data_IF_213110266888
#
_entry.id   IF_213110266888
#
_cell.length_a   1.000
_cell.length_b   1.000
_cell.length_c   1.000
_cell.angle_alpha   90.00
_cell.angle_beta   90.00
_cell.angle_gamma   90.00
#
_symmetry.space_group_name_H-M   'P 1'
#
loop_
_entity.id
_entity.type
_entity.pdbx_description
1 polymer ?
#
# COMPACT_ATOMS: atom_id res chain seq x y z
N UNK A 1 -12.31 0.05 -0.21
CA UNK A 1 -11.02 -0.10 -0.94
C UNK A 1 -10.25 -1.22 0.13
N UNK A 2 -9.40 -0.20 1.23
CA UNK A 2 -8.81 -0.83 2.39
C UNK A 2 -8.95 -2.06 2.66
N UNK A 3 -10.38 -2.56 2.92
CA UNK A 3 -10.90 -4.21 3.54
C UNK A 3 -10.46 -4.79 2.12
N UNK A 4 -10.01 -4.77 0.95
CA UNK A 4 -9.78 -5.23 0.12
C UNK A 4 -8.03 -5.68 0.08
N UNK A 5 -7.51 -4.52 0.51
CA UNK A 5 -5.86 -4.59 0.32
C UNK A 5 -5.20 -5.57 1.63
N UNK A 6 -6.13 -5.26 2.93
CA UNK A 6 -6.00 -6.17 3.97
C UNK A 6 -6.26 -7.74 3.48
N UNK A 7 -7.43 -8.28 2.86
CA UNK A 7 -7.43 -9.36 2.60
C UNK A 7 -6.20 -10.06 1.46
N UNK A 8 -6.03 -9.32 0.63
CA UNK A 8 -4.93 -9.19 -0.45
C UNK A 8 -3.59 -9.77 0.38
N UNK A 9 -3.08 -8.87 1.30
CA UNK A 9 -1.49 -9.05 2.01
C UNK A 9 -2.24 -10.38 2.72
N UNK A 10 -3.12 -10.78 3.25
CA UNK A 10 -3.27 -11.57 4.43
C UNK A 10 -3.25 -13.16 3.61
N UNK A 11 -3.86 -12.89 2.43
CA UNK A 11 -3.24 -14.35 1.30
C UNK A 11 -1.89 -14.41 0.89
N UNK A 12 -1.27 -13.15 0.67
CA UNK A 12 0.14 -13.23 0.19
C UNK A 12 1.00 -14.49 1.57
N UNK A 13 0.56 -13.58 2.60
CA UNK A 13 1.41 -13.88 3.97
C UNK A 13 1.24 -15.62 4.19
N UNK A 14 -0.26 -15.86 4.71
CA UNK A 14 -0.48 -17.03 4.47
C UNK A 14 -0.07 -18.26 3.72
N UNK A 15 0.58 -17.51 2.51
CA UNK A 15 1.25 -18.66 1.34
C UNK A 15 2.58 -18.41 1.80
N UNK A 16 3.08 -17.41 2.76
CA UNK A 16 4.59 -17.22 2.79
C UNK A 16 5.48 -16.70 1.85
N UNK A 17 4.42 -15.34 1.16
CA UNK A 17 5.26 -14.68 0.01
C UNK A 17 4.92 -13.24 0.78
N UNK A 18 5.98 -12.15 0.63
CA UNK A 18 6.51 -11.48 1.30
C UNK A 18 6.25 -10.22 -0.28
N UNK A 19 5.14 -9.17 -0.41
CA UNK A 19 5.42 -8.95 -1.91
C UNK A 19 6.35 -7.84 -2.36
N UNK A 20 6.72 -6.95 -1.16
CA UNK A 20 8.10 -5.99 -1.22
C UNK A 20 7.97 -5.01 -1.79
N UNK A 21 6.88 -4.58 -2.25
CA UNK A 21 6.22 -3.19 -3.09
C UNK A 21 4.93 -3.03 -3.36
N UNK A 22 4.46 -3.45 -1.70
CA UNK A 22 3.06 -3.44 -1.39
C UNK A 22 2.61 -1.95 -1.20
N UNK A 23 1.89 -0.93 -2.60
CA UNK A 23 1.98 0.49 -2.56
C UNK A 23 0.75 0.75 -3.11
N UNK A 24 -0.09 1.35 -2.88
CA UNK A 24 -1.27 1.86 -3.96
C UNK A 24 -0.73 2.21 -5.11
N UNK A 25 0.52 2.25 -5.58
CA UNK A 25 0.81 1.92 -7.55
C UNK A 25 0.67 0.42 -7.76
N UNK A 26 0.86 -0.68 -7.24
CA UNK A 26 0.65 -2.16 -7.74
C UNK A 26 -0.58 -2.28 -7.22
N UNK A 27 -1.64 -1.54 -6.51
CA UNK A 27 -2.90 -2.11 -6.66
C UNK A 27 -3.76 -1.44 -7.74
N UNK A 28 -4.74 -2.21 -8.69
CA UNK A 28 -5.13 -1.88 -9.55
C UNK A 28 -6.70 -1.46 -9.58
N UNK A 29 -7.53 -0.78 -9.65
CA UNK A 29 -8.65 -0.45 -10.38
C UNK A 29 -9.49 -1.39 -11.65
N UNK A 30 -9.97 -2.22 -11.86
CA UNK A 30 -10.43 -2.65 -12.83
C UNK A 30 -11.12 -1.61 -13.55
N UNK A 31 -9.93 -1.82 -15.09
CA UNK A 31 -10.44 -0.43 -16.18
C UNK A 31 -11.56 -0.63 -16.26
N UNK A 32 -12.15 0.44 -16.84
CA UNK A 32 -13.74 0.17 -17.43
C UNK A 32 -13.30 -0.65 -18.76
N UNK A 33 -14.74 -1.51 -19.14
CA UNK A 33 -14.42 -2.60 -20.90
C UNK A 33 -13.99 -1.75 -21.33
N UNK A 34 -12.93 -1.59 -21.83
CA UNK A 34 -12.77 -1.10 -23.55
C UNK A 34 -12.63 -2.01 -24.80
N UNK A 35 -13.10 -3.07 -24.18
CA UNK A 35 -12.86 -4.24 -25.39
C UNK A 35 -14.26 -4.21 -26.55
N UNK A 36 -15.48 -2.86 -25.51
CA UNK A 36 -16.54 -2.86 -26.39
C UNK A 36 -16.13 -1.56 -27.18
N UNK A 37 -15.13 -0.91 -27.23
CA UNK A 37 -15.22 0.00 -27.94
C UNK A 37 -14.22 0.20 -29.07
N UNK A 38 -15.08 1.12 -30.32
CA UNK A 38 -14.18 0.93 -31.47
C UNK A 38 -12.87 2.24 -30.71
N UNK A 39 -11.88 2.01 -31.92
CA UNK A 39 -10.71 3.12 -31.56
C UNK A 39 -11.48 4.51 -31.79
N UNK A 40 -12.41 4.84 -32.50
CA UNK A 40 -13.14 5.91 -32.72
C UNK A 40 -13.92 6.41 -31.33
N UNK A 41 -14.60 5.54 -31.01
CA UNK A 41 -14.86 5.49 -29.98
C UNK A 41 -14.20 6.16 -28.51
N UNK A 42 -12.83 5.15 -29.01
CA UNK A 42 -11.77 5.77 -27.94
C UNK A 42 -11.55 6.94 -28.03
N UNK A 43 -11.55 7.24 -29.16
CA UNK A 43 -10.44 8.88 -29.22
C UNK A 43 -11.95 9.85 -28.81
N UNK A 44 -13.00 9.39 -29.04
CA UNK A 44 -13.94 10.37 -28.97
C UNK A 44 -14.00 10.75 -27.63
N UNK A 45 -14.48 9.90 -26.71
CA UNK A 45 -14.42 9.89 -25.42
C UNK A 45 -13.05 10.44 -24.44
N UNK A 46 -12.00 10.01 -24.98
CA UNK A 46 -10.67 10.13 -24.08
C UNK A 46 -9.66 11.58 -24.77
N UNK A 47 -10.12 11.52 -26.29
CA UNK A 47 -8.74 12.14 -27.19
C UNK A 47 -8.29 11.71 -27.92
N UNK A 48 -7.68 12.15 -28.93
CA UNK A 48 -6.95 11.83 -29.88
C UNK A 48 -5.33 11.57 -29.39
N UNK A 49 -4.79 10.48 -29.61
CA UNK A 49 -3.22 10.16 -29.09
C UNK A 49 -2.07 11.64 -29.80
N UNK A 50 -2.12 11.87 -28.12
CA UNK A 50 -1.06 13.23 -28.54
C UNK A 50 0.94 12.72 -29.33
N UNK A 51 1.18 12.92 -30.34
CA UNK A 51 2.64 12.88 -30.30
C UNK A 51 3.82 14.02 -29.98
N UNK A 52 4.30 13.49 -28.76
CA UNK A 52 5.31 14.57 -28.48
C UNK A 52 6.44 14.19 -28.82
N UNK A 53 7.02 14.87 -29.48
CA UNK A 53 8.44 14.78 -30.75
C UNK A 53 9.55 14.64 -29.60
N UNK A 54 10.28 13.72 -29.66
CA UNK A 54 11.39 13.45 -28.90
C UNK A 54 12.49 14.54 -29.69
N UNK A 55 13.59 14.91 -28.52
CA UNK A 55 14.31 15.69 -28.59
C UNK A 55 15.27 15.38 -27.84
N UNK A 56 16.75 15.65 -28.06
CA UNK A 56 18.42 15.89 -27.16
C UNK A 56 18.18 17.08 -26.41
N UNK A 57 18.22 16.71 -25.46
CA UNK A 57 18.70 18.33 -24.19
C UNK A 57 20.24 18.74 -24.85
N UNK A 58 20.70 18.42 -25.42
CA UNK A 58 21.44 18.95 -26.54
C UNK A 58 22.02 19.27 -27.75
N UNK A 59 20.47 19.15 -28.24
CA UNK A 59 20.07 19.87 -29.49
C UNK A 59 20.58 18.83 -30.56
N UNK A 60 21.37 17.54 -30.67
CA UNK A 60 21.94 17.01 -31.46
C UNK A 60 21.06 16.12 -31.90
N UNK A 61 20.73 15.94 -33.57
CA UNK A 61 20.25 14.38 -34.01
C UNK A 61 20.04 13.53 -33.42
N UNK A 62 18.34 13.10 -33.34
CA UNK A 62 18.21 11.81 -33.07
C UNK A 62 19.25 10.46 -33.31
N UNK A 63 19.73 9.97 -32.66
CA UNK A 63 20.59 8.62 -32.98
C UNK A 63 19.38 7.57 -33.98
N UNK A 64 19.68 6.47 -34.64
CA UNK A 64 19.11 5.73 -35.24
C UNK A 64 18.85 4.71 -34.17
N UNK A 65 17.24 4.26 -34.13
CA UNK A 65 16.60 3.49 -33.09
C UNK A 65 16.14 3.98 -32.14
N UNK A 66 16.04 5.35 -31.78
CA UNK A 66 15.11 6.14 -30.78
C UNK A 66 14.13 6.89 -31.67
N UNK A 67 13.01 6.44 -31.01
CA UNK A 67 11.24 6.97 -31.62
C UNK A 67 11.56 8.22 -31.65
N UNK A 68 10.98 8.91 -33.21
CA UNK A 68 10.73 10.12 -33.48
C UNK A 68 9.79 10.85 -32.80
N UNK A 69 8.89 10.18 -31.94
CA UNK A 69 7.99 10.46 -30.80
C UNK A 69 7.92 9.25 -29.63
N UNK A 70 7.24 10.03 -28.79
CA UNK A 70 6.47 9.43 -27.85
C UNK A 70 4.73 9.57 -27.65
N UNK A 71 4.01 9.00 -27.39
CA UNK A 71 3.04 9.15 -27.06
C UNK A 71 2.54 8.90 -25.86
N UNK A 72 1.98 10.24 -24.82
CA UNK A 72 2.40 10.14 -23.51
C UNK A 72 0.90 9.37 -23.28
N UNK A 73 1.03 8.71 -22.08
CA UNK A 73 -0.18 8.56 -21.21
C UNK A 73 -1.26 8.87 -21.51
N UNK A 74 -2.17 8.34 -21.68
CA UNK A 74 -3.93 8.93 -21.53
C UNK A 74 -4.45 8.21 -20.37
N UNK A 75 -5.21 8.93 -19.48
CA UNK A 75 -5.78 9.18 -18.37
C UNK A 75 -7.80 8.48 -18.32
N UNK A 76 -7.37 7.14 -18.74
CA UNK A 76 -9.21 6.29 -18.66
C UNK A 76 -9.90 5.87 -17.31
N UNK A 77 -9.08 7.14 -16.25
CA UNK A 77 -9.65 6.94 -14.31
C UNK A 77 -10.90 7.92 -14.38
N UNK A 78 -12.19 7.89 -13.74
CA UNK A 78 -13.36 8.45 -13.50
C UNK A 78 -12.43 9.41 -12.65
N UNK A 79 -12.78 10.18 -12.24
CA UNK A 79 -12.85 11.17 -10.36
C UNK A 79 -12.95 10.20 -9.46
N UNK A 80 -11.90 9.85 -8.35
CA UNK A 80 -12.86 9.45 -7.31
C UNK A 80 -13.65 9.39 -6.77
N UNK A 81 -14.08 10.51 -6.96
CA UNK A 81 -15.85 11.19 -6.30
C UNK A 81 -16.92 10.39 -7.51
N UNK A 82 -16.28 10.30 -8.49
CA UNK A 82 -17.31 9.24 -9.05
C UNK A 82 -17.40 7.47 -9.70
N UNK A 83 -16.12 7.10 -8.53
CA UNK A 83 -15.71 5.78 -8.26
C UNK A 83 -16.74 4.86 -8.04
N UNK A 84 -17.49 4.36 -8.79
CA UNK A 84 -18.78 3.44 -8.41
C UNK A 84 -18.88 2.32 -7.72
N UNK A 85 -19.55 2.08 -6.61
CA UNK A 85 -19.16 0.94 -5.88
C UNK A 85 -18.66 -0.55 -6.30
N UNK A 86 -19.59 -0.39 -7.10
CA UNK A 86 -19.36 -1.97 -8.33
C UNK A 86 -17.84 -2.05 -9.50
N UNK A 87 -17.34 -1.04 -9.18
CA UNK A 87 -16.32 -0.57 -10.06
C UNK A 87 -15.18 -0.58 -8.92
N UNK A 88 -15.45 -0.34 -8.13
CA UNK A 88 -14.04 -0.43 -6.53
C UNK A 88 -13.22 -1.67 -6.15
N UNK A 89 -13.12 -2.56 -7.59
CA UNK A 89 -12.91 -3.71 -7.16
C UNK A 89 -11.19 -4.03 -7.73
N UNK A 90 -10.53 -4.15 -6.42
CA UNK A 90 -8.89 -4.10 -7.04
C UNK A 90 -8.07 -5.41 -7.40
N UNK A 91 -7.26 -5.36 -8.22
CA UNK A 91 -6.54 -6.23 -7.82
C UNK A 91 -4.88 -6.01 -7.69
N UNK A 92 -4.18 -6.74 -7.31
CA UNK A 92 -2.58 -6.62 -7.05
C UNK A 92 -1.75 -7.36 -8.22
N UNK A 93 -1.23 -6.50 -8.49
CA UNK A 93 -0.31 -6.62 -9.40
C UNK A 93 1.75 -6.64 -9.17
N UNK A 94 2.36 -6.64 -9.69
CA UNK A 94 3.81 -6.31 -9.96
C UNK A 94 4.74 -7.41 -8.76
N UNK A 95 4.52 -8.07 -8.74
CA UNK A 95 5.49 -9.17 -8.25
C UNK A 95 7.00 -8.74 -8.04
N UNK A 96 7.32 -8.61 -9.06
CA UNK A 96 8.68 -8.07 -9.22
C UNK A 96 9.67 -8.57 -8.30
N UNK A 97 9.41 -7.51 -6.97
CA UNK A 97 10.30 -7.10 -5.73
C UNK A 97 10.13 -8.67 -4.75
N UNK A 98 8.74 -9.45 -5.01
CA UNK A 98 8.07 -10.46 -4.25
C UNK A 98 9.23 -11.53 -3.74
N UNK A 99 9.14 -12.15 -2.36
CA UNK A 99 10.22 -12.85 -1.91
C UNK A 99 9.30 -13.92 -1.34
N UNK A 100 10.14 -15.29 -0.81
CA UNK A 100 9.83 -16.12 0.37
C UNK A 100 10.67 -16.26 1.54
N UNK A 101 10.83 -15.62 2.53
CA UNK A 101 11.78 -15.41 3.60
C UNK A 101 12.63 -17.15 3.93
N UNK A 102 11.34 -18.22 3.83
CA UNK A 102 11.75 -18.92 4.20
C UNK A 102 13.11 -20.31 3.32
N UNK A 103 12.69 -18.85 1.75
CA UNK A 103 13.88 -19.77 0.91
C UNK A 103 15.48 -18.86 0.61
N UNK A 104 14.76 -17.31 0.85
CA UNK A 104 16.21 -16.73 0.85
C UNK A 104 15.52 -15.34 1.62
N UNK A 105 16.72 -14.77 2.44
CA UNK A 105 17.07 -13.72 3.57
C UNK A 105 16.93 -12.53 2.45
N UNK A 106 16.64 -11.22 2.61
CA UNK A 106 17.15 -10.19 2.15
C UNK A 106 16.97 -8.85 3.14
N UNK A 107 17.79 -8.49 2.94
CA UNK A 107 18.03 -7.00 3.90
C UNK A 107 17.83 -5.40 3.45
N UNK A 108 17.23 -5.56 2.28
CA UNK A 108 17.05 -3.92 1.57
C UNK A 108 15.88 -4.51 0.96
N UNK A 109 15.24 -3.40 0.19
CA UNK A 109 13.68 -3.58 -0.25
C UNK A 109 13.68 -2.30 -1.38
N UNK A 110 13.50 -2.66 -2.09
CA UNK A 110 13.30 -0.99 -3.26
C UNK A 110 11.79 -0.67 -3.45
N UNK A 111 11.05 -1.33 -2.30
CA UNK A 111 9.49 -0.43 -2.45
C UNK A 111 10.08 1.55 -2.31
N UNK A 112 9.32 2.19 -2.98
CA UNK A 112 9.68 3.87 -2.39
C UNK A 112 9.79 4.02 -1.37
N UNK A 113 10.29 4.78 -0.73
CA UNK A 113 11.40 5.63 0.26
C UNK A 113 9.71 5.75 1.59
N UNK A 114 8.62 6.72 0.99
CA UNK A 114 7.68 7.01 1.18
C UNK A 114 6.24 5.81 1.74
N UNK A 115 6.51 4.73 1.35
CA UNK A 115 6.38 3.67 1.74
C UNK A 115 7.01 2.50 2.38
N UNK A 116 8.26 2.61 2.32
CA UNK A 116 9.21 1.49 2.83
C UNK A 116 9.15 1.63 4.46
N UNK A 117 9.73 0.40 4.92
CA UNK A 117 9.24 0.48 7.01
C UNK A 117 11.02 0.72 7.23
N UNK A 118 10.60 1.03 8.45
CA UNK A 118 11.88 1.86 8.56
C UNK A 118 13.09 1.14 9.14
N UNK A 119 12.35 -0.49 9.47
CA UNK A 119 13.76 -1.38 9.63
C UNK A 119 14.53 -1.54 7.89
N UNK A 120 14.26 -0.93 7.25
CA UNK A 120 14.73 -1.03 5.76
C UNK A 120 15.77 -0.33 6.27
N UNK A 121 16.27 0.57 6.68
CA UNK A 121 17.45 1.57 6.71
C UNK A 121 18.55 1.22 7.47
N UNK A 122 18.29 0.14 8.40
CA UNK A 122 18.71 -0.50 9.28
C UNK A 122 19.54 -2.05 9.46
N UNK A 123 18.93 -2.58 8.20
CA UNK A 123 18.42 -4.19 8.47
C UNK A 123 19.92 -4.41 7.58
N UNK A 124 20.68 -4.04 6.83
CA UNK A 124 22.26 -4.17 6.45
C UNK A 124 22.92 -4.12 7.34
N UNK A 125 22.86 -3.06 8.52
CA UNK A 125 23.84 -2.46 9.83
C UNK A 125 23.92 -3.38 11.17
N UNK A 126 22.32 -3.96 11.20
CA UNK A 126 21.96 -4.50 12.42
C UNK A 126 22.37 -6.18 11.78
N UNK A 127 22.44 -6.46 10.29
CA UNK A 127 22.31 -8.04 10.24
C UNK A 127 21.39 -8.68 10.32
N UNK A 128 19.98 -8.01 10.43
CA UNK A 128 18.95 -8.65 10.20
C UNK A 128 17.83 -8.39 9.15
N UNK A 129 17.23 -9.68 8.98
CA UNK A 129 16.31 -9.60 7.49
C UNK A 129 15.02 -9.23 7.50
N UNK A 130 14.88 -8.34 6.58
CA UNK A 130 13.28 -7.99 6.74
C UNK A 130 12.28 -9.07 5.94
N UNK A 131 11.10 -9.19 6.58
CA UNK A 131 10.53 -9.76 6.41
C UNK A 131 8.73 -9.02 6.26
N UNK A 132 7.47 -10.42 6.65
CA UNK A 132 6.46 -10.10 6.28
C UNK A 132 5.76 -8.63 7.07
N UNK A 133 6.54 -8.01 8.00
CA UNK A 133 6.24 -6.97 8.74
C UNK A 133 6.54 -5.80 8.03
N UNK A 134 7.67 -5.89 6.83
CA UNK A 134 7.62 -4.40 5.89
C UNK A 134 5.94 -4.32 5.23
N UNK A 135 5.41 -5.11 4.58
CA UNK A 135 4.81 -5.25 3.64
C UNK A 135 3.11 -4.89 4.31
N UNK A 136 3.40 -4.81 5.61
CA UNK A 136 2.37 -4.40 6.80
C UNK A 136 2.46 -3.39 6.98
N UNK A 137 3.29 -2.51 7.45
CA UNK A 137 3.84 -1.20 7.43
C UNK A 137 2.82 -0.51 5.77
N UNK A 138 4.01 -0.81 4.77
CA UNK A 138 3.56 -0.55 3.37
C UNK A 138 2.34 -0.36 3.31
N UNK A 139 1.04 -1.02 3.89
CA UNK A 139 -0.41 -1.65 3.83
C UNK A 139 -0.82 0.01 4.52
N UNK A 140 -0.44 -0.22 5.95
CA UNK A 140 -0.41 1.17 6.96
C UNK A 140 -0.76 2.48 5.99
N UNK A 141 0.46 2.57 5.37
CA UNK A 141 0.95 4.05 4.49
C UNK A 141 -0.26 3.83 3.31
N UNK A 142 -0.51 3.03 3.01
CA UNK A 142 -1.37 3.32 1.52
C UNK A 142 -3.10 2.75 2.20
N UNK A 143 -3.15 2.22 3.31
CA UNK A 143 -4.99 2.53 3.81
C UNK A 143 -4.85 4.31 4.41
N UNK A 144 -3.77 4.68 5.18
CA UNK A 144 -3.68 6.26 5.14
C UNK A 144 -3.89 7.03 3.98
N UNK A 145 -3.36 6.65 3.12
CA UNK A 145 -4.10 7.26 1.83
C UNK A 145 -5.18 7.12 1.25
N UNK A 146 -5.67 5.97 1.43
CA UNK A 146 -6.96 6.01 1.06
C UNK A 146 -8.30 6.87 1.60
N UNK A 147 -8.12 7.24 2.60
CA UNK A 147 -8.52 8.33 3.49
C UNK A 147 -7.90 9.68 3.44
N UNK A 148 -6.71 9.50 3.16
CA UNK A 148 -6.34 11.16 3.42
C UNK A 148 -5.31 11.00 2.21
N UNK A 149 -4.33 12.58 2.44
CA UNK A 149 -3.30 12.66 1.71
C UNK A 149 -2.07 11.71 1.79
N UNK A 150 -0.99 12.11 1.59
CA UNK A 150 0.15 11.16 2.30
C UNK A 150 0.82 11.52 3.53
N UNK A 151 0.75 10.28 4.07
CA UNK A 151 0.88 10.18 5.54
C UNK A 151 2.31 10.62 5.93
N UNK A 152 3.54 10.37 4.82
CA UNK A 152 4.58 10.97 5.34
C UNK A 152 4.79 12.02 4.15
N UNK A 153 5.24 13.08 4.23
CA UNK A 153 5.27 14.06 2.99
C UNK A 153 6.64 14.83 3.25
N UNK A 154 8.11 14.38 3.87
CA UNK A 154 9.19 14.22 4.02
C UNK A 154 9.86 14.51 2.91
N UNK A 155 11.05 14.51 2.97
CA UNK A 155 11.62 14.84 1.34
C UNK A 155 11.90 12.96 0.63
N UNK A 156 11.69 12.78 -0.30
CA UNK A 156 12.08 11.29 -1.25
C UNK A 156 13.53 10.79 -1.28
N UNK A 157 13.79 10.66 0.03
CA UNK A 157 15.00 10.06 0.39
C UNK A 157 14.98 9.35 2.31
N UNK A 158 15.97 8.06 1.87
CA UNK A 158 16.16 7.69 3.42
C UNK A 158 15.93 8.60 4.84
N UNK A 159 16.37 9.54 4.36
CA UNK A 159 16.55 9.96 5.88
C UNK A 159 15.75 11.38 6.00
N UNK A 160 15.11 11.98 5.87
CA UNK A 160 14.32 12.98 5.27
C UNK A 160 12.82 12.06 5.65
N UNK A 161 12.59 11.09 5.33
CA UNK A 161 11.15 10.10 5.72
C UNK A 161 11.65 9.70 6.85
N UNK A 162 12.57 9.36 7.48
CA UNK A 162 13.04 8.72 8.67
C UNK A 162 12.58 9.96 9.52
N UNK A 163 12.77 11.11 9.43
CA UNK A 163 12.61 12.17 10.45
C UNK A 163 11.05 12.57 10.24
N UNK A 164 10.51 12.48 8.95
CA UNK A 164 8.68 12.67 9.55
C UNK A 164 8.19 11.34 10.18
N UNK A 165 8.72 10.20 9.84
CA UNK A 165 8.17 9.00 10.68
C UNK A 165 8.70 9.36 12.34
N UNK A 166 9.87 10.08 12.71
CA UNK A 166 9.65 10.63 13.76
C UNK A 166 8.82 11.47 14.50
N UNK A 167 8.69 12.46 13.63
CA UNK A 167 8.15 13.45 14.12
C UNK A 167 6.38 13.04 14.25
N UNK A 168 6.57 12.06 13.56
CA UNK A 168 4.47 11.67 13.44
C UNK A 168 4.17 10.47 14.48
N UNK A 169 5.75 9.46 14.70
CA UNK A 169 5.40 8.62 15.60
C UNK A 169 6.08 8.37 17.17
N UNK A 170 6.92 9.34 16.91
CA UNK A 170 8.01 9.95 18.30
C UNK A 170 9.23 9.26 18.34
N UNK A 171 9.56 9.27 19.49
CA UNK A 171 11.28 8.55 19.50
C UNK A 171 11.39 7.02 18.98
N UNK A 172 12.40 6.68 18.07
CA UNK A 172 12.68 5.63 17.66
C UNK A 172 13.10 5.14 18.71
N UNK A 173 13.37 3.53 18.56
CA UNK A 173 14.70 2.46 19.09
C UNK A 173 15.54 2.93 19.26
N UNK A 174 16.58 3.34 20.30
CA UNK A 174 17.73 3.70 20.26
C UNK A 174 18.79 3.46 19.58
N UNK A 175 18.88 2.24 19.51
CA UNK A 175 19.69 1.68 18.63
C UNK A 175 19.44 1.92 17.19
N UNK A 176 18.86 2.06 16.64
CA UNK A 176 18.28 2.61 15.21
C UNK A 176 18.63 4.38 14.87
N UNK A 177 18.37 4.91 16.54
CA UNK A 177 18.84 6.25 16.87
C UNK A 177 20.32 6.74 16.69
N UNK A 178 20.68 5.69 17.31
CA UNK A 178 22.40 5.76 17.32
C UNK A 178 23.25 5.24 16.09
N UNK A 179 22.23 4.34 15.35
CA UNK A 179 22.96 3.91 13.97
C UNK A 179 22.75 5.01 12.92
N UNK A 180 21.88 6.13 12.96
CA UNK A 180 21.42 7.02 11.96
C UNK A 180 22.63 8.05 12.51
N UNK A 181 23.40 8.30 11.24
CA UNK A 181 24.48 9.05 11.18
C UNK A 181 24.11 10.77 10.95
N UNK A 182 22.50 10.72 9.50
CA UNK A 182 22.17 12.12 9.67
C UNK A 182 21.43 13.35 10.55
N UNK A 183 21.22 11.97 11.68
CA UNK A 183 20.24 12.93 12.60
C UNK A 183 20.36 14.05 13.09
N UNK A 184 21.43 14.38 13.26
CA UNK A 184 22.05 16.03 13.50
C UNK A 184 22.16 17.02 12.67
N UNK A 185 21.19 16.92 11.18
CA UNK A 185 21.41 17.34 10.46
C UNK A 185 19.34 18.05 10.52
N UNK A 186 19.15 17.11 11.22
CA UNK A 186 17.48 17.10 11.51
C UNK A 186 17.56 17.41 12.67
N UNK A 187 17.82 17.18 14.09
CA UNK A 187 17.69 17.24 15.40
C UNK A 187 18.94 17.39 16.00
N UNK A 188 18.60 18.36 17.49
CA UNK A 188 19.93 18.89 17.90
C UNK A 188 20.53 17.55 18.68
N UNK A 189 21.94 17.63 18.65
CA UNK A 189 23.24 16.51 19.45
C UNK A 189 22.24 15.75 20.59
N UNK A 190 21.26 16.83 21.73
CA UNK A 190 21.20 16.59 22.60
C UNK A 190 19.43 16.68 23.09
N UNK A 191 18.77 15.80 22.37
CA UNK A 191 17.65 15.85 22.03
C UNK A 191 16.96 14.71 23.43
N UNK A 192 16.27 15.89 24.30
CA UNK A 192 15.73 15.66 25.28
C UNK A 192 14.46 15.34 24.87
N UNK A 193 13.61 14.22 24.96
CA UNK A 193 12.64 13.70 24.57
C UNK A 193 11.58 14.27 26.06
N UNK A 194 10.26 14.26 25.32
CA UNK A 194 8.99 14.64 26.40
C UNK A 194 9.12 13.46 26.93
N UNK A 195 7.95 13.41 28.29
CA UNK A 195 7.58 11.99 28.93
C UNK A 195 7.16 11.23 27.59
N UNK A 196 6.06 11.90 26.45
CA UNK A 196 5.58 10.92 25.73
C UNK A 196 6.20 10.61 24.52
N UNK A 197 7.40 10.74 24.63
CA UNK A 197 8.86 10.72 23.56
C UNK A 197 8.74 11.48 22.61
N UNK A 198 8.16 12.69 22.34
CA UNK A 198 7.69 13.78 21.40
C UNK A 198 8.92 14.53 21.61
N UNK A 199 9.29 15.27 20.05
CA UNK A 199 10.53 16.28 20.35
C UNK A 199 9.62 18.07 20.89
N UNK A 200 10.23 18.62 21.81
CA UNK A 200 9.73 19.64 22.03
C UNK A 200 10.19 20.70 21.20
N UNK A 201 10.48 20.84 19.97
CA UNK A 201 10.50 21.86 19.50
C UNK A 201 10.41 22.25 18.20
N UNK A 202 9.58 21.50 17.64
CA UNK A 202 8.37 21.47 16.39
C UNK A 202 6.92 21.25 17.11
N UNK A 203 6.28 21.90 16.08
CA UNK A 203 5.02 21.54 16.12
C UNK A 203 4.82 20.54 15.32
N UNK A 204 4.97 18.88 15.84
CA UNK A 204 4.51 17.87 15.67
C UNK A 204 3.56 17.53 15.58
N UNK A 205 2.96 17.07 14.40
CA UNK A 205 1.50 16.37 13.90
C UNK A 205 1.83 15.10 14.29
N UNK A 206 1.39 14.43 15.06
CA UNK A 206 1.45 12.67 15.75
C UNK A 206 0.61 12.27 14.44
N UNK A 207 0.52 11.02 14.78
CA UNK A 207 -0.35 10.01 13.78
C UNK A 207 -1.56 10.28 14.13
N UNK A 208 -2.33 10.78 15.63
CA UNK A 208 -3.14 10.61 16.23
C UNK A 208 -4.07 11.88 15.64
N UNK A 209 -3.31 12.47 15.57
CA UNK A 209 -3.76 14.44 14.70
C UNK A 209 -4.07 14.10 13.13
N UNK A 210 -3.04 13.23 12.80
CA UNK A 210 -3.37 12.92 11.55
C UNK A 210 -4.64 12.28 10.86
N UNK A 211 -4.63 10.89 11.93
CA UNK A 211 -6.27 10.49 11.86
C UNK A 211 -7.33 11.21 12.28
N UNK A 212 -7.26 11.31 13.35
CA UNK A 212 -8.53 11.76 14.38
C UNK A 212 -8.87 13.20 13.57
N UNK A 213 -7.68 13.82 13.53
CA UNK A 213 -7.73 15.19 12.98
C UNK A 213 -7.87 15.55 11.56
N UNK A 214 -7.13 15.15 10.86
CA UNK A 214 -7.01 15.18 9.58
C UNK A 214 -8.30 13.99 8.39
N UNK A 215 -8.08 13.08 8.59
CA UNK A 215 -9.12 12.20 8.23
C UNK A 215 -10.84 12.75 8.88
N UNK A 216 -10.84 12.77 10.20
CA UNK A 216 -11.91 12.99 10.92
C UNK A 216 -12.38 14.47 10.38
N UNK A 217 -11.82 15.17 10.26
CA UNK A 217 -12.29 16.44 9.40
C UNK A 217 -12.69 16.80 7.75
N UNK A 218 -11.85 15.73 6.91
CA UNK A 218 -12.35 15.63 6.22
C UNK A 218 -13.69 14.70 5.39
N UNK A 219 -13.83 13.42 6.17
CA UNK A 219 -14.88 12.49 6.25
C UNK A 219 -16.01 12.77 7.20
N UNK A 220 -16.08 13.91 7.85
CA UNK A 220 -17.16 14.21 8.93
C UNK A 220 -18.35 13.90 8.85
N UNK A 221 -18.93 14.15 7.62
CA UNK A 221 -20.07 13.43 7.05
C UNK A 221 -20.27 11.97 6.91
N UNK A 222 -19.17 11.49 6.31
CA UNK A 222 -19.31 9.81 5.44
C UNK A 222 -19.03 9.28 6.66
N UNK A 223 -18.23 9.19 7.78
CA UNK A 223 -17.34 8.65 8.57
C UNK A 223 -18.06 8.70 10.28
N UNK A 224 -18.50 7.65 10.88
CA UNK A 224 -18.70 8.34 12.45
C UNK A 224 -17.33 8.13 13.10
N UNK A 225 -17.41 9.05 14.29
CA UNK A 225 -16.28 9.18 14.79
C UNK A 225 -15.66 7.55 15.85
N UNK A 226 -16.74 6.93 16.09
CA UNK A 226 -16.46 5.38 16.15
C UNK A 226 -15.46 4.97 14.88
N UNK A 227 -15.72 5.02 14.26
CA UNK A 227 -15.10 4.92 13.08
C UNK A 227 -13.39 4.94 12.65
N UNK A 228 -13.84 6.13 12.77
CA UNK A 228 -12.11 6.99 12.90
C UNK A 228 -11.48 6.55 13.92
N UNK A 229 -11.77 6.16 15.41
CA UNK A 229 -11.25 5.53 16.08
C UNK A 229 -10.79 4.47 15.95
N UNK A 230 -11.72 3.36 15.27
CA UNK A 230 -11.37 2.45 15.60
C UNK A 230 -9.82 2.23 14.20
N UNK A 231 -10.03 3.00 13.00
CA UNK A 231 -9.02 2.92 12.04
C UNK A 231 -7.95 3.87 12.33
N UNK A 232 -7.84 4.48 13.55
CA UNK A 232 -6.89 5.02 14.18
C UNK A 232 -6.23 3.60 14.79
N UNK A 233 -6.81 3.13 15.51
CA UNK A 233 -6.57 1.78 16.50
C UNK A 233 -5.97 0.86 15.35
N UNK A 234 -6.27 0.50 13.95
CA UNK A 234 -5.51 -0.30 13.07
C UNK A 234 -4.48 0.57 12.64
N UNK A 235 -4.53 1.66 12.05
CA UNK A 235 -3.18 2.35 11.43
C UNK A 235 -2.10 2.43 12.69
N UNK A 236 -2.40 2.61 14.01
CA UNK A 236 -1.44 3.13 15.20
C UNK A 236 -0.67 1.43 15.04
N UNK A 237 -1.59 -0.01 15.19
CA UNK A 237 -1.17 -1.35 15.45
C UNK A 237 -0.27 -1.53 14.31
N UNK A 238 -0.75 -0.74 13.01
CA UNK A 238 0.47 -1.54 11.72
C UNK A 238 2.06 -0.81 11.45
N UNK A 239 1.82 0.37 12.14
CA UNK A 239 2.91 1.57 12.75
C UNK A 239 4.11 1.52 13.32
N UNK A 240 4.35 0.38 13.57
CA UNK A 240 5.34 0.32 15.17
C UNK A 240 6.32 0.68 14.29
N UNK A 241 7.45 1.17 15.21
CA UNK A 241 8.92 1.31 15.05
C UNK A 241 9.45 -0.44 15.24
N UNK A 242 8.92 -1.26 16.16
CA UNK A 242 9.71 -2.71 15.81
C UNK A 242 8.90 -3.51 14.94
N UNK A 243 9.21 -4.19 14.22
CA UNK A 243 8.43 -5.34 13.50
C UNK A 243 7.79 -6.50 13.90
N UNK A 244 8.07 -6.82 15.27
CA UNK A 244 7.58 -7.60 16.26
C UNK A 244 6.48 -7.15 16.71
N UNK A 245 6.54 -5.63 16.90
CA UNK A 245 5.63 -4.83 17.80
C UNK A 245 4.19 -4.85 16.98
N UNK A 246 4.15 -5.25 15.31
CA UNK A 246 3.12 -4.80 14.02
C UNK A 246 2.10 -5.86 14.57
N UNK A 247 0.97 -5.40 14.00
CA UNK A 247 -0.03 -6.18 13.91
C UNK A 247 -0.13 -7.42 12.39
N UNK A 248 -0.24 -8.47 12.48
CA UNK A 248 -0.08 -9.17 11.37
C UNK A 248 -1.25 -8.87 10.37
N UNK A 249 -1.32 -9.63 8.71
CA UNK A 249 -2.06 -9.57 8.12
C UNK A 249 -3.53 -10.37 8.76
N UNK A 250 -3.48 -11.32 9.14
CA UNK A 250 -4.40 -12.24 10.03
C UNK A 250 -5.12 -11.32 11.13
N UNK A 251 -4.48 -10.64 12.31
CA UNK A 251 -5.12 -10.01 13.13
C UNK A 251 -5.43 -8.47 12.81
N UNK A 252 -4.79 -7.88 11.55
CA UNK A 252 -5.79 -6.83 10.71
C UNK A 252 -6.99 -7.50 10.24
N UNK A 253 -6.95 -8.43 9.39
CA UNK A 253 -8.58 -8.99 9.02
C UNK A 253 -9.58 -9.33 9.99
N UNK A 254 -8.82 -9.84 10.72
CA UNK A 254 -10.05 -10.32 12.64
C UNK A 254 -9.87 -9.33 13.40
N UNK A 255 -9.29 -7.57 12.64
CA UNK A 255 -9.51 -6.18 14.09
C UNK A 255 -11.11 -6.07 13.67
N UNK A 256 -11.20 -4.50 14.79
CA UNK A 256 -12.44 -4.26 14.84
C UNK A 256 -12.90 -3.04 13.91
N UNK A 257 -11.84 -2.65 13.24
CA UNK A 257 -12.25 -2.00 12.13
C UNK A 257 -12.74 -2.86 10.82
N UNK A 258 -12.15 -3.70 10.80
CA UNK A 258 -12.34 -4.96 9.92
C UNK A 258 -13.71 -5.60 9.65
N UNK A 259 -14.48 -5.65 11.14
CA UNK A 259 -15.33 -6.44 11.64
C UNK A 259 -16.64 -5.49 11.29
N UNK A 260 -16.53 -4.04 12.17
CA UNK A 260 -17.36 -3.05 11.99
C UNK A 260 -17.32 -2.80 10.61
N UNK A 261 -16.56 -2.21 10.08
CA UNK A 261 -16.44 -1.22 8.91
C UNK A 261 -16.04 -2.32 7.84
N UNK A 262 -15.13 -2.80 7.55
CA UNK A 262 -14.43 -2.79 6.20
C UNK A 262 -15.19 -4.17 5.95
N UNK A 263 -15.85 -5.49 6.30
CA UNK A 263 -16.50 -6.49 5.66
C UNK A 263 -18.04 -6.18 5.16
N UNK A 264 -18.05 -5.19 5.74
CA UNK A 264 -19.58 -4.79 5.97
C UNK A 264 -19.44 -3.69 4.35
N UNK A 265 -18.64 -2.66 3.94
CA UNK A 265 -18.14 -1.78 2.87
C UNK A 265 -17.81 -3.17 1.36
N UNK A 266 -17.28 -3.92 2.21
CA UNK A 266 -16.90 -5.10 0.82
C UNK A 266 -18.38 -5.73 0.64
N UNK A 267 -18.87 -6.59 1.38
CA UNK A 267 -20.08 -7.10 1.27
C UNK A 267 -21.42 -5.77 0.28
N UNK A 268 -21.26 -4.46 0.53
CA UNK A 268 -22.18 -3.74 -0.49
C UNK A 268 -21.32 -3.82 -1.70
N UNK A 269 -20.26 -4.01 -2.00
CA UNK A 269 -19.46 -3.72 -2.93
C UNK A 269 -19.24 -5.49 -3.86
N UNK A 270 -19.53 -6.02 -3.20
CA UNK A 270 -20.51 -7.66 -3.98
C UNK A 270 -21.36 -7.58 -4.10
N UNK A 271 -22.62 -7.05 -3.76
CA UNK A 271 -23.17 -6.37 -4.18
C UNK A 271 -23.77 -5.74 -5.18
N UNK A 272 -23.48 -4.73 -5.41
CA UNK A 272 -23.23 -3.54 -6.31
C UNK A 272 -22.91 -4.41 -7.46
N UNK A 273 -21.85 -5.47 -7.53
CA UNK A 273 -21.74 -6.11 -8.40
C UNK A 273 -22.66 -7.38 -8.84
N UNK A 274 -23.76 -7.63 -8.23
CA UNK A 274 -24.44 -8.90 -8.22
C UNK A 274 -23.74 -10.05 -8.17
N UNK A 275 -22.66 -10.11 -7.56
CA UNK A 275 -22.04 -11.10 -6.53
C UNK A 275 -22.46 -11.75 -5.28
N UNK A 276 -23.27 -12.57 -5.44
CA UNK A 276 -23.55 -12.97 -3.89
C UNK A 276 -22.17 -13.90 -4.17
N UNK A 277 -21.52 -13.27 -3.02
CA UNK A 277 -20.42 -13.92 -2.08
C UNK A 277 -20.97 -14.11 -0.78
N UNK A 278 -20.82 -14.79 0.07
CA UNK A 278 -20.90 -14.29 1.77
C UNK A 278 -19.22 -14.59 1.98
N UNK A 279 -18.32 -13.09 2.35
CA UNK A 279 -16.93 -13.21 2.93
C UNK A 279 -16.70 -13.62 3.80
N UNK A 280 -17.74 -13.87 4.49
CA UNK A 280 -17.21 -14.12 5.75
C UNK A 280 -17.60 -15.66 6.14
N UNK A 281 -18.29 -16.62 5.05
CA UNK A 281 -18.03 -18.05 5.51
C UNK A 281 -16.99 -18.07 4.56
N UNK A 282 -16.49 -17.58 3.70
CA UNK A 282 -15.02 -17.43 3.09
C UNK A 282 -13.83 -17.48 4.19
N UNK A 283 -13.80 -16.24 4.70
CA UNK A 283 -12.74 -16.29 5.48
C UNK A 283 -12.59 -17.30 6.86
N UNK A 284 -14.30 -17.54 7.10
CA UNK A 284 -14.45 -18.71 8.70
C UNK A 284 -13.58 -20.13 7.94
N UNK A 285 -14.32 -20.32 6.42
CA UNK A 285 -13.41 -21.18 5.66
C UNK A 285 -11.93 -21.68 5.86
N UNK A 286 -11.19 -20.50 5.35
CA UNK A 286 -10.13 -20.57 5.97
C UNK A 286 -9.43 -21.01 7.05
N UNK A 287 -10.22 -20.33 8.68
CA UNK A 287 -10.11 -21.02 9.57
C UNK A 287 -9.80 -22.69 9.72
N UNK A 288 -10.91 -23.12 9.17
CA UNK A 288 -11.41 -24.96 9.13
C UNK A 288 -10.46 -25.54 8.39
N UNK A 289 -9.78 -24.75 6.99
CA UNK A 289 -8.87 -25.28 6.11
C UNK A 289 -7.38 -25.62 6.94
N UNK A 290 -6.83 -23.96 7.24
CA UNK A 290 -5.23 -24.04 8.03
C UNK A 290 -5.43 -25.10 9.47
N UNK A 291 -6.29 -25.19 10.14
CA UNK A 291 -6.32 -25.89 11.41
C UNK A 291 -6.70 -27.83 11.19
N UNK A 292 -7.26 -27.71 9.59
CA UNK A 292 -7.38 -29.02 9.27
C UNK A 292 -5.85 -29.53 8.65
N UNK A 293 -5.83 -28.15 8.19
CA UNK A 293 -3.62 -28.73 7.82
C UNK A 293 -2.57 -28.83 8.35
N UNK A 294 -2.96 -28.55 9.74
CA UNK A 294 -2.66 -28.16 10.67
C UNK A 294 -2.50 -30.12 11.74
N UNK A 295 -3.60 -29.96 11.74
CA UNK A 295 -3.87 -31.54 12.51
C UNK A 295 -3.54 -32.93 11.39
N UNK A 296 -3.50 -32.23 10.17
CA UNK A 296 -2.65 -33.59 9.61
C UNK A 296 -1.90 -33.82 8.70
N UNK A 297 -0.81 -32.80 9.06
CA UNK A 297 0.53 -32.99 8.55
C UNK A 297 0.83 -32.43 7.25
N UNK A 298 -0.22 -32.39 6.69
CA UNK A 298 -0.07 -31.92 4.95
C UNK A 298 0.05 -30.81 4.26
N UNK A 299 0.42 -30.94 3.20
CA UNK A 299 0.29 -29.51 2.62
C UNK A 299 -1.02 -28.50 2.22
N UNK A 300 -1.63 -27.93 2.34
CA UNK A 300 -2.27 -26.81 2.19
C UNK A 300 -2.74 -27.20 0.99
N UNK A 301 -4.18 -27.05 0.43
CA UNK A 301 -4.75 -27.24 -0.77
C UNK A 301 -4.01 -26.23 -1.96
N UNK A 302 -3.79 -25.11 -1.35
CA UNK A 302 -2.72 -23.84 -2.17
C UNK A 302 -1.13 -24.12 -2.19
N UNK A 303 -0.71 -25.21 -1.19
CA UNK A 303 1.07 -25.26 -1.37
C UNK A 303 0.52 -26.75 -2.65
N UNK A 304 -0.69 -27.56 -2.53
CA UNK A 304 -0.55 -28.05 -3.98
C UNK A 304 -1.20 -27.53 -5.09
N UNK A 305 -1.24 -26.23 -5.23
CA UNK A 305 -1.47 -25.11 -6.40
C UNK A 305 -0.31 -25.03 -6.46
N UNK A 306 1.01 -24.86 -6.04
CA UNK A 306 2.28 -23.79 -6.15
C UNK A 306 3.18 -25.22 -6.84
N UNK A 307 2.61 -26.76 -6.86
CA UNK A 307 3.28 -27.65 -7.21
C UNK A 307 3.26 -28.38 -8.79
N UNK A 308 2.66 -27.35 -9.67
CA UNK A 308 2.78 -26.86 -11.45
C UNK A 308 0.94 -27.41 -12.15
N UNK A 309 0.38 -26.41 -11.54
CA UNK A 309 -0.95 -26.38 -12.61
C UNK A 309 -1.09 -24.81 -13.26
N UNK A 310 -0.51 -24.68 -14.79
CA UNK A 310 -0.54 -23.78 -15.20
C UNK A 310 -1.78 -23.08 -15.32
N UNK A 311 -2.08 -21.80 -15.17
CA UNK A 311 -3.20 -20.95 -15.93
C UNK A 311 -2.62 -20.19 -16.76
N UNK A 312 -3.70 -20.37 -17.87
CA UNK A 312 -3.48 -19.83 -19.65
C UNK A 312 -3.15 -18.47 -19.67
N UNK A 313 -2.09 -18.23 -20.57
CA UNK A 313 -2.13 -16.70 -21.06
C UNK A 313 -3.14 -16.02 -21.16
N UNK A 314 -3.26 -15.05 -20.44
CA UNK A 314 -3.64 -13.93 -21.10
C UNK A 314 -2.52 -12.76 -21.22
N UNK A 315 -2.22 -11.99 -22.30
CA UNK A 315 -2.05 -11.10 -23.06
C UNK A 315 -1.55 -9.78 -22.09
N UNK A 316 -0.36 -9.15 -22.51
CA UNK A 316 -0.37 -7.81 -22.19
C UNK A 316 -1.09 -6.94 -22.39
N UNK A 317 -1.34 -6.44 -20.94
CA UNK A 317 -2.99 -5.27 -20.92
C UNK A 317 -2.07 -4.29 -20.34
N UNK A 318 -2.35 -3.25 -20.45
CA UNK A 318 -2.09 -1.52 -19.43
C UNK A 318 -2.80 -1.23 -18.60
N UNK A 319 -2.86 -1.27 -17.30
CA UNK A 319 -3.17 -1.32 -16.03
C UNK A 319 -3.10 0.05 -15.62
N UNK A 320 -4.49 0.41 -14.78
CA UNK A 320 -4.43 1.86 -14.26
C UNK A 320 -4.23 1.92 -12.98
N UNK A 321 -3.10 2.98 -12.32
CA UNK A 321 -2.90 2.85 -10.50
C UNK A 321 -3.46 3.56 -10.21
N UNK A 322 -4.00 3.15 -8.74
CA UNK A 322 -4.97 3.47 -7.86
C UNK A 322 -4.40 5.02 -7.39
N UNK A 323 -3.20 5.74 -7.81
CA UNK A 323 -2.65 7.07 -7.48
C UNK A 323 -3.08 7.70 -7.97
N UNK A 324 -3.56 8.05 -9.71
CA UNK A 324 -4.05 9.03 -9.97
C UNK A 324 -5.71 9.12 -9.97
N UNK A 325 -6.32 8.44 -9.15
CA UNK A 325 -7.67 8.46 -8.70
C UNK A 325 -7.97 9.78 -6.98
N UNK A 326 -6.65 9.77 -6.64
CA UNK A 326 -6.36 10.50 -5.97
C UNK A 326 -5.79 12.03 -6.27
N UNK A 327 -6.46 12.42 -7.78
CA UNK A 327 -6.20 14.27 -8.12
C UNK A 327 -7.06 15.28 -7.36
N UNK A 328 -5.59 15.83 -6.81
CA UNK A 328 -5.74 17.04 -6.39
C UNK A 328 -5.69 18.22 -7.18
N UNK A 329 -6.61 19.16 -6.90
CA UNK A 329 -6.22 20.23 -7.93
C UNK A 329 -4.94 20.97 -7.51
N UNK A 330 -3.87 21.36 -8.30
CA UNK A 330 -3.01 22.33 -8.09
C UNK A 330 -3.58 23.79 -7.64
N UNK A 331 -3.04 23.78 -6.65
CA UNK A 331 -2.84 25.03 -5.85
C UNK A 331 -2.56 25.98 -6.59
#
# INVERSE_FOLDING_TARGET
>A
MAAQMIIMLFFLHSNGVVHGDFTPNNVLLAPPDLSRLSTEDLYHKYGEPIKAMTERRDGKPIPAGVPPYIVPEIWFGDRSTELELQNAKLTLTDFGEAWKPALRSRCQLNTPDNYRAPEANFAEKENVPIGFPSDIWSLGVGIFEIFGNHLFEGSPDPDGMLEDMINTLGKPPQRWWDLWEAKDEFFRRDVEWDEDGTYPYREHILLEERVCGWIGDAHRDEMTNEEIEDLYSLIKGVLCWEPDDRLTADELLRGDWMKRWGLSALQAMYEARGESRNIMSEIDSIDRMELATAEKGGLSRWQAAASGVTMPEFATAWWMKVRGLFGFPRA
#
